data_IF_329451955979
#
_entry.id   IF_329451955979
#
_cell.length_a   1.000
_cell.length_b   1.000
_cell.length_c   1.000
_cell.angle_alpha   90.00
_cell.angle_beta   90.00
_cell.angle_gamma   90.00
#
_symmetry.space_group_name_H-M   'P 1'
#
loop_
_entity.id
_entity.type
_entity.pdbx_description
1 polymer ?
#
# COMPACT_ATOMS: atom_id res chain seq x y z
N UNK A 1 -24.27 8.20 -23.60
CA UNK A 1 -23.03 7.13 -23.31
C UNK A 1 -22.33 7.23 -22.39
N UNK A 2 -22.21 8.48 -21.41
CA UNK A 2 -21.24 8.22 -20.41
C UNK A 2 -21.86 7.92 -19.23
N UNK A 3 -23.20 9.22 -19.14
CA UNK A 3 -24.35 8.53 -18.06
C UNK A 3 -25.49 7.39 -18.26
N UNK A 4 -25.25 7.12 -19.49
CA UNK A 4 -26.10 5.82 -19.78
C UNK A 4 -25.76 4.18 -20.10
N UNK A 5 -24.73 4.09 -20.63
CA UNK A 5 -23.31 2.82 -20.39
C UNK A 5 -23.36 2.38 -19.06
N UNK A 6 -23.86 1.26 -18.66
CA UNK A 6 -23.94 0.87 -17.50
C UNK A 6 -22.48 1.00 -16.60
N UNK A 7 -21.23 0.00 -17.38
CA UNK A 7 -20.09 0.76 -16.98
C UNK A 7 -19.49 1.65 -17.06
N UNK A 8 -19.90 3.09 -18.00
CA UNK A 8 -19.10 3.59 -17.83
C UNK A 8 -20.10 5.02 -16.98
N UNK A 9 -21.74 4.64 -16.82
CA UNK A 9 -22.10 5.31 -15.56
C UNK A 9 -21.13 5.33 -14.15
N UNK A 10 -20.89 4.23 -13.82
CA UNK A 10 -20.14 4.17 -12.96
C UNK A 10 -18.72 5.01 -12.73
N UNK A 11 -17.80 5.04 -13.62
CA UNK A 11 -16.46 6.01 -13.79
C UNK A 11 -17.25 7.66 -13.86
N UNK A 12 -18.14 7.82 -14.57
CA UNK A 12 -18.81 8.93 -14.38
C UNK A 12 -18.92 9.42 -13.23
N UNK A 13 -19.39 8.90 -12.25
CA UNK A 13 -20.57 9.23 -10.98
C UNK A 13 -19.23 8.81 -10.04
N UNK A 14 -18.19 7.97 -9.89
CA UNK A 14 -16.89 8.43 -9.54
C UNK A 14 -15.76 9.15 -9.49
N UNK A 15 -15.87 9.74 -11.38
CA UNK A 15 -14.54 10.17 -11.35
C UNK A 15 -14.57 11.26 -11.69
N UNK A 16 -16.00 11.77 -12.54
CA UNK A 16 -16.24 12.92 -13.62
C UNK A 16 -17.22 14.18 -12.82
N UNK A 17 -18.51 13.33 -12.67
CA UNK A 17 -19.61 13.83 -12.27
C UNK A 17 -19.44 13.86 -10.37
N UNK A 18 -18.08 13.43 -9.74
CA UNK A 18 -19.17 13.11 -8.79
C UNK A 18 -18.80 15.08 -7.79
N UNK A 19 -19.84 15.15 -7.11
CA UNK A 19 -19.82 16.41 -6.46
C UNK A 19 -18.94 16.51 -5.22
N UNK A 20 -17.81 17.18 -5.19
CA UNK A 20 -17.05 17.49 -4.28
C UNK A 20 -17.28 18.49 -3.45
N UNK A 21 -16.65 19.35 -2.30
CA UNK A 21 -16.60 20.53 -1.67
C UNK A 21 -15.36 21.17 -2.12
N UNK A 22 -16.00 22.53 -2.70
CA UNK A 22 -14.94 23.52 -3.49
C UNK A 22 -13.68 23.26 -2.92
N UNK A 23 -13.45 23.65 -1.60
CA UNK A 23 -12.56 24.13 -0.28
C UNK A 23 -11.39 22.82 0.02
N UNK A 24 -11.76 21.91 -0.43
CA UNK A 24 -10.47 21.01 -0.14
C UNK A 24 -9.05 20.93 -0.32
N UNK A 25 -8.13 20.64 0.85
CA UNK A 25 -7.03 21.13 0.29
C UNK A 25 -6.02 20.29 0.11
N UNK A 26 -4.48 19.82 -0.40
CA UNK A 26 -3.67 18.92 -0.91
C UNK A 26 -4.42 18.22 -0.05
N UNK A 27 -4.21 17.60 1.35
CA UNK A 27 -4.57 16.68 2.49
C UNK A 27 -5.51 15.95 1.93
N UNK A 28 -6.51 16.43 0.91
CA UNK A 28 -7.37 15.40 -0.19
C UNK A 28 -6.72 15.10 -0.91
N UNK A 29 -5.73 15.32 -1.40
CA UNK A 29 -4.73 14.44 -2.56
C UNK A 29 -4.40 13.09 -1.89
N UNK A 30 -3.95 12.58 -0.78
CA UNK A 30 -3.27 11.32 -0.47
C UNK A 30 -4.39 10.22 -0.11
N UNK A 31 -5.60 10.16 -0.93
CA UNK A 31 -6.29 9.49 -1.39
C UNK A 31 -6.11 8.83 -2.50
N UNK A 32 -5.91 9.37 -3.86
CA UNK A 32 -5.50 9.22 -5.17
C UNK A 32 -3.85 8.77 -5.17
N UNK A 33 -3.07 9.42 -3.95
CA UNK A 33 -1.69 9.24 -3.99
C UNK A 33 -1.60 7.50 -3.16
N UNK A 34 -2.76 6.96 -2.81
CA UNK A 34 -2.45 6.01 -2.15
C UNK A 34 -3.08 5.16 -3.02
N UNK A 35 -4.29 5.10 -3.65
CA UNK A 35 -4.11 4.46 -4.91
C UNK A 35 -2.89 4.13 -5.86
N UNK A 36 -2.11 5.15 -6.56
CA UNK A 36 -1.34 5.15 -7.49
C UNK A 36 0.28 4.85 -6.79
N UNK A 37 0.27 4.45 -5.30
CA UNK A 37 1.13 3.41 -4.51
C UNK A 37 0.83 2.03 -4.92
N UNK A 38 -0.28 1.91 -4.52
CA UNK A 38 -0.89 0.12 -4.99
C UNK A 38 -0.95 -0.38 -6.24
N UNK A 39 -0.64 1.09 -7.10
CA UNK A 39 -0.96 0.17 -8.37
C UNK A 39 0.56 0.10 -9.22
N UNK A 40 1.47 1.15 -8.13
CA UNK A 40 2.94 0.83 -8.61
C UNK A 40 3.56 -0.52 -7.91
N UNK A 41 3.43 -0.64 -6.62
CA UNK A 41 3.61 -1.47 -5.81
C UNK A 41 2.88 -3.09 -6.34
N UNK A 42 1.87 -3.65 -7.00
CA UNK A 42 0.80 -4.33 -7.65
C UNK A 42 2.09 -4.79 -9.14
N UNK A 43 2.13 -3.69 -9.96
CA UNK A 43 3.00 -3.60 -10.91
C UNK A 43 4.85 -4.22 -11.05
N UNK A 44 5.28 -3.14 -10.07
CA UNK A 44 6.81 -3.67 -9.31
C UNK A 44 6.71 -5.43 -9.40
N UNK A 45 5.70 -5.67 -8.26
CA UNK A 45 6.03 -6.76 -7.06
C UNK A 45 5.81 -7.72 -8.35
N UNK A 46 4.73 -7.85 -9.34
CA UNK A 46 4.37 -8.62 -10.40
C UNK A 46 5.97 -9.07 -11.33
N UNK A 47 6.48 -7.86 -11.86
CA UNK A 47 7.43 -8.29 -12.57
C UNK A 47 8.96 -9.06 -11.89
N UNK A 48 8.75 -8.52 -10.32
CA UNK A 48 9.81 -8.77 -9.44
C UNK A 48 9.87 -10.51 -9.07
N UNK A 49 8.10 -10.77 -8.50
CA UNK A 49 7.49 -12.56 -8.89
C UNK A 49 8.08 -12.97 -10.41
N UNK A 50 8.11 -12.74 -11.39
CA UNK A 50 8.65 -13.36 -12.36
C UNK A 50 9.93 -13.79 -12.38
N UNK A 51 10.60 -13.02 -11.31
CA UNK A 51 12.03 -13.65 -11.41
C UNK A 51 12.98 -13.99 -10.26
N UNK A 52 11.90 -14.16 -9.20
CA UNK A 52 12.06 -14.21 -7.34
C UNK A 52 11.73 -16.25 -7.36
N UNK A 53 12.15 -16.26 -6.34
CA UNK A 53 12.53 -18.00 -5.76
C UNK A 53 12.73 -17.71 -4.81
N UNK A 54 11.92 -18.88 -4.11
CA UNK A 54 10.80 -18.63 -2.34
C UNK A 54 11.26 -20.04 -1.86
N UNK A 55 13.22 -20.08 -2.15
CA UNK A 55 13.86 -21.16 -1.39
C UNK A 55 14.82 -20.41 -0.68
N UNK A 56 14.80 -20.76 0.41
CA UNK A 56 15.74 -20.67 1.72
C UNK A 56 17.67 -20.59 1.25
N UNK A 57 17.66 -21.60 0.12
CA UNK A 57 19.13 -21.72 -0.54
C UNK A 57 19.31 -20.45 -1.40
N UNK A 58 17.93 -20.18 -2.12
CA UNK A 58 18.64 -19.19 -3.43
C UNK A 58 17.62 -17.97 -3.17
N UNK A 59 16.54 -17.62 -2.52
CA UNK A 59 16.24 -16.65 -2.30
C UNK A 59 16.31 -15.61 -2.57
N UNK A 60 18.13 -15.18 -1.70
CA UNK A 60 18.56 -13.81 -2.03
C UNK A 60 19.31 -13.93 -2.44
N UNK A 61 20.24 -14.83 -3.95
CA UNK A 61 20.84 -14.99 -5.27
C UNK A 61 19.38 -14.98 -6.07
N UNK A 62 18.52 -14.98 -6.07
CA UNK A 62 17.41 -14.54 -7.01
C UNK A 62 17.14 -12.97 -6.69
N UNK A 63 16.94 -12.20 -5.42
CA UNK A 63 17.28 -10.84 -5.42
C UNK A 63 18.76 -10.04 -6.26
N UNK A 64 19.94 -10.79 -5.81
CA UNK A 64 20.74 -10.58 -6.49
C UNK A 64 20.70 -11.10 -8.41
N UNK A 65 20.01 -11.82 -8.50
CA UNK A 65 19.78 -11.86 -9.81
C UNK A 65 19.10 -10.63 -10.68
N UNK A 66 18.58 -10.60 -10.12
CA UNK A 66 17.28 -9.50 -10.70
C UNK A 66 17.92 -8.12 -10.44
N UNK A 67 18.59 -7.89 -9.72
CA UNK A 67 19.51 -6.71 -9.51
C UNK A 67 20.52 -6.55 -10.49
N UNK A 68 21.22 -7.64 -11.07
CA UNK A 68 22.43 -7.49 -11.99
C UNK A 68 22.10 -8.35 -13.40
N UNK A 69 21.53 -9.07 -13.42
CA UNK A 69 21.24 -9.75 -14.66
C UNK A 69 19.88 -9.40 -15.38
N UNK A 70 18.95 -8.90 -15.07
CA UNK A 70 17.61 -8.48 -15.25
C UNK A 70 18.10 -7.08 -15.78
N UNK A 71 17.64 -6.96 -16.85
CA UNK A 71 17.32 -5.97 -17.79
C UNK A 71 16.18 -4.94 -16.83
N UNK A 72 16.72 -3.58 -16.33
CA UNK A 72 16.06 -2.53 -15.29
C UNK A 72 15.68 -3.56 -14.35
N UNK A 73 16.10 -4.69 -13.81
CA UNK A 73 16.01 -5.09 -12.37
C UNK A 73 15.82 -4.46 -11.38
N UNK A 74 16.97 -4.00 -11.43
CA UNK A 74 17.61 -2.71 -10.24
C UNK A 74 16.94 -1.55 -9.91
N UNK A 75 16.12 -0.81 -11.49
CA UNK A 75 15.40 0.32 -11.22
C UNK A 75 13.93 -0.64 -10.97
N UNK A 76 13.33 -1.53 -10.96
CA UNK A 76 11.99 -2.11 -10.60
C UNK A 76 12.32 -2.46 -9.45
N UNK A 77 13.34 -3.15 -8.63
CA UNK A 77 13.21 -3.51 -7.47
C UNK A 77 13.64 -2.16 -6.36
N UNK A 78 14.12 -1.43 -6.78
CA UNK A 78 14.56 0.18 -6.04
C UNK A 78 13.06 0.60 -6.00
N UNK A 79 12.44 0.57 -6.97
CA UNK A 79 11.26 1.30 -7.20
C UNK A 79 9.98 0.65 -6.43
N UNK A 80 10.27 -0.57 -6.04
CA UNK A 80 9.00 -1.42 -5.31
C UNK A 80 9.58 -1.42 -3.69
N UNK A 81 10.94 -1.24 -3.46
CA UNK A 81 11.34 -1.01 -2.59
C UNK A 81 11.14 0.31 -1.83
N UNK A 82 11.56 1.35 -2.27
CA UNK A 82 11.12 2.80 -2.18
C UNK A 82 10.01 2.88 -2.04
N UNK A 83 9.02 2.41 -3.05
CA UNK A 83 7.78 2.55 -3.24
C UNK A 83 6.77 2.27 -2.35
N UNK A 84 7.17 1.15 -1.33
CA UNK A 84 6.93 0.93 -0.10
C UNK A 84 6.78 1.79 0.88
N UNK A 85 7.81 2.27 1.54
CA UNK A 85 8.20 3.67 2.05
C UNK A 85 7.20 4.74 2.10
N UNK A 86 6.94 5.03 0.69
CA UNK A 86 6.27 6.52 -0.10
C UNK A 86 4.98 5.74 0.01
N UNK A 87 4.62 4.79 0.23
CA UNK A 87 3.27 4.10 0.53
C UNK A 87 2.56 4.49 1.99
N UNK A 88 3.77 4.01 2.94
CA UNK A 88 3.47 4.27 4.29
C UNK A 88 3.71 5.90 4.69
N UNK A 89 4.25 6.77 4.34
CA UNK A 89 4.61 7.84 4.33
C UNK A 89 2.93 9.09 3.64
N UNK A 90 2.37 8.30 2.59
CA UNK A 90 1.35 9.19 2.09
C UNK A 90 0.44 8.55 3.09
N UNK A 91 0.09 7.06 3.66
CA UNK A 91 -0.61 6.23 4.60
C UNK A 91 -0.73 7.22 6.00
N UNK A 92 0.35 7.44 6.50
CA UNK A 92 0.49 8.34 7.89
C UNK A 92 -0.36 9.71 7.19
N UNK A 93 -0.01 10.47 6.12
CA UNK A 93 -0.85 11.83 5.86
C UNK A 93 -2.11 11.56 5.82
N UNK A 94 -2.37 10.62 5.08
CA UNK A 94 -4.05 10.20 5.41
C UNK A 94 -4.71 10.04 6.39
N UNK A 95 -4.05 9.41 7.13
CA UNK A 95 -4.76 8.71 8.46
C UNK A 95 -4.47 10.49 9.15
N UNK A 96 -3.16 11.41 9.48
CA UNK A 96 -3.47 12.60 9.86
C UNK A 96 -4.35 13.56 9.69
N UNK A 97 -5.00 13.77 8.26
CA UNK A 97 -5.26 14.36 8.12
C UNK A 97 -7.11 13.83 8.64
N UNK A 98 -7.04 12.93 8.21
CA UNK A 98 -8.68 12.23 8.66
C UNK A 98 -8.95 12.52 10.12
N UNK A 99 -7.69 12.59 11.15
CA UNK A 99 -8.01 12.85 12.48
C UNK A 99 -7.84 14.69 12.48
N UNK A 100 -6.89 15.20 12.21
CA UNK A 100 -6.77 16.55 12.23
C UNK A 100 -8.62 17.04 12.04
N UNK A 101 -9.28 16.68 10.63
CA UNK A 101 -10.33 17.26 10.27
C UNK A 101 -11.68 16.38 10.23
N UNK A 102 -11.59 15.63 11.42
CA UNK A 102 -12.51 14.77 11.80
C UNK A 102 -13.36 14.37 11.15
N UNK A 103 -12.41 13.51 9.87
CA UNK A 103 -13.00 12.39 9.04
C UNK A 103 -13.67 10.89 9.63
N UNK A 104 -12.84 11.17 10.89
CA UNK A 104 -13.61 9.84 11.37
C UNK A 104 -14.46 9.53 11.93
N UNK A 105 -15.58 10.73 11.91
CA UNK A 105 -16.92 10.40 12.24
C UNK A 105 -17.87 9.59 10.99
N UNK A 106 -16.89 9.63 9.74
CA UNK A 106 -17.60 9.09 9.04
C UNK A 106 -17.61 7.29 8.99
N UNK A 107 -18.48 6.77 10.60
CA UNK A 107 -17.61 5.34 10.69
C UNK A 107 -17.36 4.40 9.73
N UNK A 108 -18.23 3.95 8.83
CA UNK A 108 -17.91 2.88 7.66
C UNK A 108 -16.72 2.70 7.00
N UNK A 109 -16.32 4.04 6.77
CA UNK A 109 -15.16 4.84 5.87
C UNK A 109 -13.88 4.61 6.82
N UNK A 110 -14.32 5.27 7.81
CA UNK A 110 -12.72 5.12 8.84
C UNK A 110 -12.89 3.50 9.06
N UNK A 111 -13.93 2.72 9.68
CA UNK A 111 -13.36 1.43 10.16
C UNK A 111 -12.54 0.49 8.49
N UNK A 112 -13.12 0.81 7.64
CA UNK A 112 -12.28 -0.11 6.44
C UNK A 112 -10.90 0.89 6.36
N UNK A 113 -11.00 1.69 6.69
CA UNK A 113 -9.73 2.72 6.32
C UNK A 113 -8.36 2.11 7.55
N UNK A 114 -9.04 1.33 8.68
CA UNK A 114 -8.13 0.89 9.72
C UNK A 114 -7.86 -0.40 9.04
N UNK A 115 -8.76 -1.29 8.56
CA UNK A 115 -8.28 -2.08 8.09
C UNK A 115 -7.30 -2.80 6.74
N UNK A 116 -7.70 -1.40 5.67
CA UNK A 116 -6.60 -1.36 4.87
C UNK A 116 -5.23 -0.83 5.26
N UNK A 117 -5.32 -0.03 7.09
CA UNK A 117 -3.94 -0.01 7.51
C UNK A 117 -3.57 -1.13 7.68
N UNK A 118 -4.03 -2.03 8.35
CA UNK A 118 -3.30 -3.58 8.88
C UNK A 118 -3.43 -4.17 8.18
N UNK A 119 -3.82 -4.34 6.61
CA UNK A 119 -3.79 -5.34 5.42
C UNK A 119 -2.19 -4.75 4.52
N UNK A 120 -2.00 -3.11 4.81
CA UNK A 120 -0.78 -2.81 4.10
C UNK A 120 0.25 -2.95 5.07
N UNK A 121 0.16 -3.16 6.44
CA UNK A 121 1.32 -3.50 7.46
C UNK A 121 1.69 -4.92 7.42
N UNK A 122 0.37 -5.76 7.16
CA UNK A 122 1.08 -7.19 7.08
C UNK A 122 1.83 -7.71 5.81
N UNK A 123 0.80 -7.15 4.71
CA UNK A 123 1.34 -7.38 3.15
C UNK A 123 2.65 -6.57 3.47
N UNK A 124 3.57 -5.43 3.79
CA UNK A 124 4.69 -4.93 3.69
C UNK A 124 5.90 -5.52 4.80
N UNK A 125 5.39 -6.01 5.92
CA UNK A 125 5.98 -7.41 6.50
C UNK A 125 5.98 -8.23 5.71
N UNK A 126 5.66 -9.29 5.33
CA UNK A 126 5.96 -10.37 4.81
C UNK A 126 6.32 -10.28 3.64
N UNK A 127 6.26 -8.76 2.91
CA UNK A 127 7.23 -8.76 1.57
C UNK A 127 8.72 -8.40 2.11
N UNK A 128 8.65 -7.52 3.17
CA UNK A 128 10.07 -7.49 3.86
C UNK A 128 11.23 -8.76 4.48
N UNK A 129 10.43 -9.87 4.07
CA UNK A 129 11.11 -10.83 4.90
C UNK A 129 11.80 -11.78 3.78
N UNK A 130 11.05 -11.36 2.30
CA UNK A 130 11.41 -12.13 1.01
C UNK A 130 12.77 -12.05 0.31
N UNK A 131 13.69 -10.84 0.74
CA UNK A 131 15.08 -10.79 0.20
C UNK A 131 15.64 -11.80 1.16
N UNK A 132 15.44 -12.46 2.25
CA UNK A 132 16.10 -12.88 3.08
C UNK A 132 17.41 -12.92 3.37
N UNK A 133 17.78 -11.34 3.80
CA UNK A 133 19.03 -10.89 4.30
C UNK A 133 18.82 -10.92 6.31
N UNK A 134 19.57 -10.61 6.65
CA UNK A 134 19.53 -10.60 8.19
C UNK A 134 18.50 -10.00 9.04
N UNK A 135 18.39 -8.79 8.64
CA UNK A 135 17.32 -7.86 8.90
C UNK A 135 15.77 -8.75 8.69
N UNK A 136 16.11 -9.20 7.61
CA UNK A 136 14.70 -9.86 7.11
C UNK A 136 14.35 -11.00 8.01
N UNK A 137 14.90 -12.12 8.50
CA UNK A 137 15.13 -13.28 8.78
C UNK A 137 15.06 -13.12 10.74
N UNK A 138 15.94 -11.92 11.08
CA UNK A 138 15.77 -11.58 12.22
C UNK A 138 14.32 -10.74 12.97
N UNK A 139 14.04 -10.00 11.98
CA UNK A 139 13.01 -9.29 11.86
C UNK A 139 11.72 -9.89 12.19
N UNK A 140 11.62 -11.30 11.07
CA UNK A 140 10.45 -12.33 11.20
C UNK A 140 10.52 -13.18 12.27
N UNK A 141 11.55 -13.31 12.62
CA UNK A 141 11.29 -14.36 13.95
C UNK A 141 11.43 -13.78 15.52
N UNK A 142 11.64 -12.35 15.65
CA UNK A 142 11.05 -11.50 16.40
C UNK A 142 9.55 -11.08 16.62
N UNK A 143 9.01 -10.87 15.36
CA UNK A 143 7.99 -10.09 15.12
C UNK A 143 6.92 -10.85 15.03
N UNK A 144 7.04 -12.21 14.86
CA UNK A 144 5.98 -13.55 14.90
C UNK A 144 6.10 -13.80 16.49
N UNK A 145 7.31 -13.84 16.67
CA UNK A 145 7.21 -14.60 18.17
C UNK A 145 6.83 -14.11 19.59
N UNK A 146 6.12 -12.66 19.33
CA UNK A 146 5.75 -11.88 20.24
C UNK A 146 4.26 -12.79 20.52
N UNK A 147 3.72 -13.34 19.65
CA UNK A 147 2.30 -14.16 19.40
C UNK A 147 2.64 -14.91 20.37
N UNK A 148 3.62 -15.62 20.92
CA UNK A 148 4.04 -16.74 21.82
C UNK A 148 3.67 -16.23 23.70
N UNK A 149 3.29 -14.95 23.34
CA UNK A 149 2.92 -14.19 24.88
C UNK A 149 1.31 -14.06 24.90
N UNK A 150 0.26 -14.87 23.90
CA UNK A 150 -0.72 -15.49 24.42
C UNK A 150 -1.04 -16.64 25.07
N UNK A 151 -1.99 -16.77 26.22
CA UNK A 151 -1.96 -17.70 26.73
C UNK A 151 -2.70 -18.55 26.40
N UNK A 152 -2.00 -20.15 26.70
CA UNK A 152 -2.73 -21.69 26.32
C UNK A 152 -2.11 -21.43 24.50
N UNK A 153 -2.56 -20.23 23.73
CA UNK A 153 -2.47 -20.94 22.23
C UNK A 153 -1.41 -20.12 21.89
N UNK A 154 -0.27 -19.33 22.12
CA UNK A 154 0.78 -18.72 22.14
C UNK A 154 1.81 -19.34 21.40
N UNK A 155 2.25 -20.55 21.56
CA UNK A 155 3.23 -21.29 21.07
C UNK A 155 2.82 -22.23 19.80
N UNK A 156 1.53 -22.34 20.13
CA UNK A 156 0.91 -23.67 18.60
C UNK A 156 0.70 -22.48 17.69
N UNK A 157 0.34 -21.49 17.79
CA UNK A 157 0.10 -20.17 16.69
C UNK A 157 1.09 -20.18 16.33
N UNK A 158 2.37 -19.68 16.74
CA UNK A 158 3.87 -19.17 16.35
C UNK A 158 4.36 -20.62 15.53
N UNK A 159 4.52 -21.72 15.89
CA UNK A 159 4.87 -22.86 15.37
C UNK A 159 4.01 -23.14 14.56
N UNK A 160 2.79 -22.80 13.92
CA UNK A 160 1.88 -23.13 12.80
C UNK A 160 2.44 -22.01 11.67
N UNK A 161 2.68 -20.64 12.37
CA UNK A 161 2.51 -19.89 11.54
C UNK A 161 3.80 -19.82 10.92
N UNK A 162 5.17 -20.10 11.45
CA UNK A 162 6.15 -20.59 11.14
C UNK A 162 6.08 -22.13 9.68
N UNK A 163 5.21 -23.35 9.95
CA UNK A 163 5.05 -24.37 9.90
C UNK A 163 6.36 -25.25 9.95
N UNK A 164 6.95 -25.19 11.39
CA UNK A 164 8.21 -25.79 11.67
C UNK A 164 8.59 -25.15 13.47
N UNK A 165 9.80 -25.52 13.80
CA UNK A 165 10.24 -24.90 15.23
C UNK A 165 10.71 -23.64 14.98
N UNK A 166 10.92 -23.17 14.08
CA UNK A 166 11.71 -21.50 13.58
C UNK A 166 11.25 -21.27 11.96
N UNK A 167 11.76 -19.83 11.78
CA UNK A 167 11.62 -19.71 10.71
C UNK A 167 12.30 -19.96 9.55
N UNK A 168 11.71 -20.66 8.70
CA UNK A 168 12.82 -20.86 7.51
C UNK A 168 11.76 -21.59 6.83
N UNK A 169 12.03 -22.47 5.47
CA UNK A 169 11.69 -22.34 4.09
C UNK A 169 10.27 -22.47 4.00
N UNK A 170 9.77 -23.14 4.93
CA UNK A 170 7.85 -23.31 5.10
C UNK A 170 7.33 -21.93 5.29
N UNK A 171 8.04 -21.15 5.82
CA UNK A 171 7.48 -20.05 6.59
C UNK A 171 7.71 -19.20 5.51
N UNK A 172 9.18 -18.82 4.61
CA UNK A 172 9.34 -18.31 3.52
C UNK A 172 8.55 -18.65 1.82
N UNK A 173 8.30 -19.75 2.06
CA UNK A 173 7.47 -19.91 1.03
C UNK A 173 5.77 -19.28 1.12
N UNK A 174 5.63 -19.75 2.25
CA UNK A 174 4.21 -18.78 2.75
C UNK A 174 3.87 -17.56 2.34
N UNK A 175 5.01 -16.56 2.84
CA UNK A 175 5.13 -15.59 3.21
C UNK A 175 5.08 -14.91 2.06
N UNK A 176 5.50 -15.90 0.94
CA UNK A 176 5.85 -15.23 -0.66
C UNK A 176 4.05 -15.28 -0.76
N UNK A 177 3.58 -16.29 -0.55
CA UNK A 177 1.92 -16.53 -1.37
C UNK A 177 1.32 -15.56 -0.92
N UNK A 178 1.32 -15.28 0.47
CA UNK A 178 0.83 -14.14 1.59
C UNK A 178 0.71 -13.23 0.77
N UNK A 179 2.26 -12.18 0.50
CA UNK A 179 2.79 -11.31 -0.11
C UNK A 179 2.21 -10.80 -1.59
N UNK A 180 1.99 -11.88 -2.01
CA UNK A 180 1.27 -11.66 -3.69
C UNK A 180 -0.61 -11.84 -3.14
N UNK A 181 -0.92 -12.17 -2.53
CA UNK A 181 -1.97 -12.35 -2.59
C UNK A 181 -2.85 -10.72 -1.79
N UNK A 182 -2.14 -10.45 -0.56
CA UNK A 182 -3.17 -9.42 0.34
C UNK A 182 -2.84 -7.60 -0.67
N UNK A 183 -2.11 -7.52 -1.80
CA UNK A 183 -2.57 -6.45 -2.43
C UNK A 183 -3.76 -6.78 -3.25
N UNK A 184 -3.89 -7.52 -3.87
CA UNK A 184 -5.41 -8.04 -4.35
C UNK A 184 -6.42 -7.86 -3.24
N UNK A 185 -6.46 -8.31 -1.91
CA UNK A 185 -7.39 -8.24 -0.91
C UNK A 185 -7.38 -6.30 -0.42
N UNK A 186 -6.13 -6.06 -0.35
CA UNK A 186 -5.97 -4.53 -0.08
C UNK A 186 -6.91 -3.98 -1.20
N UNK A 187 -6.95 -4.25 -2.59
CA UNK A 187 -7.44 -3.78 -3.95
C UNK A 187 -8.98 -3.63 -3.76
N UNK A 188 -9.36 -4.94 -3.47
CA UNK A 188 -10.63 -5.41 -2.96
C UNK A 188 -11.10 -4.25 -1.96
N UNK A 189 -10.53 -4.29 -0.52
CA UNK A 189 -10.73 -3.15 0.06
C UNK A 189 -10.61 -2.20 0.36
N UNK A 190 -10.07 -0.98 -1.11
CA UNK A 190 -10.27 -0.04 -1.41
C UNK A 190 -11.43 0.54 -2.31
N UNK A 191 -11.97 -0.26 -3.07
CA UNK A 191 -13.13 -0.28 -4.22
C UNK A 191 -14.75 0.13 -2.80
N UNK A 192 -14.22 -1.00 -1.56
CA UNK A 192 -15.40 -0.74 -0.39
C UNK A 192 -15.07 0.31 0.44
N UNK A 193 -13.63 0.95 0.70
CA UNK A 193 -13.17 1.91 1.35
C UNK A 193 -14.07 3.32 0.24
N UNK A 194 -14.01 3.00 -0.65
CA UNK A 194 -14.51 4.58 -1.78
C UNK A 194 -15.80 4.52 -2.14
N UNK A 195 -16.70 3.19 -2.36
CA UNK A 195 -18.30 2.90 -1.73
C UNK A 195 -18.86 3.64 -0.98
N UNK A 196 -18.49 3.60 0.73
CA UNK A 196 -18.92 3.92 1.80
C UNK A 196 -18.44 5.41 1.65
N UNK A 197 -17.71 6.03 1.32
CA UNK A 197 -17.22 7.56 1.51
C UNK A 197 -18.14 8.25 0.30
N UNK A 198 -18.58 7.24 -0.83
CA UNK A 198 -19.35 8.18 -1.83
C UNK A 198 -20.64 8.02 -1.29
N UNK A 199 -20.86 7.07 -0.16
CA UNK A 199 -22.59 7.41 0.45
C UNK A 199 -22.57 8.77 1.24
N UNK A 200 -21.40 9.30 1.52
CA UNK A 200 -21.41 10.38 2.50
C UNK A 200 -21.12 11.32 1.73
N UNK A 201 -20.26 11.38 0.70
CA UNK A 201 -19.33 12.24 -0.06
C UNK A 201 -17.90 12.91 1.29
N UNK A 202 -17.07 13.31 0.39
CA UNK A 202 -15.96 14.09 0.90
C UNK A 202 -15.95 15.12 2.20
N UNK A 203 -15.64 14.45 3.24
CA UNK A 203 -15.61 16.28 4.73
C UNK A 203 -14.21 17.16 3.63
N UNK A 204 -14.65 18.62 4.18
CA UNK A 204 -13.57 19.56 3.98
C UNK A 204 -13.31 20.29 5.21
N UNK A 205 -11.82 21.25 4.84
CA UNK A 205 -11.05 21.65 5.70
C UNK A 205 -12.30 22.40 6.77
N UNK A 206 -13.14 23.24 6.96
CA UNK A 206 -14.16 24.03 7.64
C UNK A 206 -15.56 22.97 8.88
N UNK A 207 -15.17 21.61 7.91
CA UNK A 207 -15.94 20.83 8.81
C UNK A 207 -17.54 20.94 9.07
N UNK A 208 -17.65 22.21 8.15
CA UNK A 208 -19.42 22.35 7.91
C UNK A 208 -19.98 22.00 6.34
N UNK A 209 -21.46 21.83 6.74
CA UNK A 209 -21.69 21.48 5.26
C UNK A 209 -22.12 22.01 3.88
N UNK A 210 -20.72 21.08 3.14
CA UNK A 210 -20.50 21.48 1.64
C UNK A 210 -21.46 21.82 0.27
N UNK A 211 -22.61 21.14 0.99
CA UNK A 211 -23.75 20.95 -0.15
C UNK A 211 -24.22 22.11 -1.03
N UNK A 212 -24.03 23.25 -0.08
CA UNK A 212 -24.30 24.74 -1.08
C UNK A 212 -23.34 25.22 -1.56
N UNK A 213 -21.92 24.42 -2.07
CA UNK A 213 -21.23 24.42 -2.52
C UNK A 213 -20.18 23.58 -2.92
N UNK A 214 -20.51 22.84 -4.08
CA UNK A 214 -20.01 21.63 -4.72
C UNK A 214 -19.63 22.05 -6.63
N UNK A 215 -18.24 21.60 -6.58
CA UNK A 215 -17.93 21.60 -8.12
C UNK A 215 -17.85 19.72 -8.72
N UNK A 216 -18.09 19.99 -9.85
CA UNK A 216 -17.90 18.67 -10.34
C UNK A 216 -16.31 18.35 -9.69
N UNK A 217 -15.72 17.30 -10.24
CA UNK A 217 -14.27 16.29 -9.33
C UNK A 217 -13.62 16.86 -11.10
N UNK A 218 -14.25 16.49 -12.13
CA UNK A 218 -13.49 17.07 -13.61
C UNK A 218 -14.14 18.08 -13.80
N UNK A 219 -12.85 19.23 -14.10
CA UNK A 219 -11.18 18.69 -14.05
C UNK A 219 -10.61 19.28 -13.51
N UNK A 220 -11.54 20.05 -12.34
CA UNK A 220 -10.79 20.57 -10.79
C UNK A 220 -9.94 19.65 -10.09
N UNK A 221 -10.54 18.33 -9.34
CA UNK A 221 -10.06 18.27 -8.58
C UNK A 221 -8.96 16.55 -9.53
N UNK A 222 -9.42 16.63 -10.70
CA UNK A 222 -8.64 15.40 -11.42
C UNK A 222 -7.48 16.05 -11.90
N UNK A 223 -7.33 17.34 -12.03
CA UNK A 223 -5.76 18.07 -12.20
C UNK A 223 -5.27 18.34 -11.53
N UNK A 224 -5.46 18.74 -10.25
CA UNK A 224 -5.17 18.85 -9.24
C UNK A 224 -4.63 17.76 -8.59
N UNK A 225 -5.54 16.06 -8.71
CA UNK A 225 -4.85 14.65 -8.49
C UNK A 225 -3.71 14.81 -9.16
N UNK A 226 -3.27 14.93 -10.36
CA UNK A 226 -2.10 15.02 -11.46
C UNK A 226 -1.50 15.70 -10.80
N UNK A 227 -1.32 16.69 -10.36
CA UNK A 227 0.00 17.25 -9.91
C UNK A 227 0.51 16.69 -9.03
N UNK A 228 -0.26 16.14 -7.90
CA UNK A 228 -0.19 14.91 -6.72
C UNK A 228 0.77 13.81 -7.09
N UNK A 229 0.64 13.34 -8.15
CA UNK A 229 0.74 12.20 -8.81
C UNK A 229 2.21 12.46 -9.62
N UNK A 230 2.23 13.52 -10.18
CA UNK A 230 3.49 14.09 -10.58
C UNK A 230 4.87 14.14 -9.65
N UNK A 231 3.99 14.77 -8.72
CA UNK A 231 5.26 15.09 -7.12
C UNK A 231 5.83 13.72 -6.94
N UNK A 232 4.66 12.87 -6.43
CA UNK A 232 4.86 11.62 -5.87
C UNK A 232 5.96 10.90 -6.87
N UNK A 233 5.75 10.67 -8.04
CA UNK A 233 6.36 10.01 -9.10
C UNK A 233 7.91 10.76 -9.24
N UNK A 234 7.79 11.76 -9.22
CA UNK A 234 9.15 12.74 -9.16
C UNK A 234 9.69 12.36 -8.14
N UNK A 235 9.57 12.33 -6.75
CA UNK A 235 10.26 12.23 -5.91
C UNK A 235 10.47 10.47 -5.32
N UNK A 236 9.87 9.62 -6.18
CA UNK A 236 10.30 8.01 -6.01
C UNK A 236 11.18 7.70 -6.85
N UNK A 237 11.32 8.43 -7.76
CA UNK A 237 12.20 8.34 -8.89
C UNK A 237 13.32 8.87 -8.70
N UNK A 238 13.39 9.71 -7.79
CA UNK A 238 14.57 10.52 -7.64
C UNK A 238 15.22 9.71 -6.14
N UNK A 239 14.63 9.08 -5.46
CA UNK A 239 14.95 7.93 -4.57
C UNK A 239 15.34 6.97 -5.25
N UNK A 240 14.51 6.51 -6.17
CA UNK A 240 15.29 4.77 -6.76
C UNK A 240 16.37 4.86 -7.46
N UNK A 241 16.65 6.65 -7.92
CA UNK A 241 18.14 6.34 -8.80
C UNK A 241 19.40 7.26 -8.16
N UNK A 242 19.01 8.18 -7.23
CA UNK A 242 20.00 8.99 -6.22
C UNK A 242 20.41 7.98 -5.28
N UNK A 243 18.98 7.88 -3.86
CA UNK A 243 19.34 7.88 -2.86
C UNK A 243 18.72 6.33 -2.73
N UNK A 244 18.71 4.92 -3.28
CA UNK A 244 18.31 3.95 -3.46
C UNK A 244 18.04 3.05 -1.74
N UNK A 245 18.97 3.74 -0.90
CA UNK A 245 19.20 2.67 -0.15
C UNK A 245 18.81 3.56 1.04
N UNK A 246 18.69 4.46 1.01
CA UNK A 246 18.45 5.60 2.70
C UNK A 246 17.75 5.36 3.23
N UNK A 247 16.99 4.65 2.80
CA UNK A 247 15.23 3.83 3.72
C UNK A 247 15.53 2.73 4.32
N UNK A 248 16.89 1.72 4.13
CA UNK A 248 16.97 0.98 3.79
C UNK A 248 17.98 0.39 5.05
N UNK A 249 18.02 -0.66 5.92
CA UNK A 249 18.95 -1.20 6.77
C UNK A 249 20.55 -1.95 5.61
N UNK A 250 21.72 -1.24 5.61
CA UNK A 250 22.34 -1.93 5.22
C UNK A 250 22.72 -3.47 5.74
N UNK A 251 22.38 -3.68 6.99
CA UNK A 251 22.63 -5.39 7.53
C UNK A 251 21.15 -6.41 6.76
N UNK A 252 20.27 -5.47 5.53
CA UNK A 252 19.81 -6.84 4.71
C UNK A 252 20.82 -7.17 3.43
N UNK A 253 21.85 -6.89 3.62
CA UNK A 253 22.96 -6.97 2.34
C UNK A 253 23.80 -8.10 2.62
#
# INVERSE_FOLDING_TARGET
IRKTHPIIKLINSTLVDLPAPTNISSWWNFGSLLGMCLIIQIATGLFLAMHYVSDTSTAFESINHIYRDVQYGWLIRNMHANGASMFFICLYMHIGRGLYYGSFTYKKTWTIGVLLLFLVMATAFVGYVLPWGQMSFWGATVITNLLSAIPYIGSTLVEWIWGGFSVDKATLTRFFTFHFLLPFVILAMTMMHLLFLHETGSNNPMGLNSNMDKIPFHPYFSNKDILGLTILTVTLISLALFYPYVLGDPENF
#
